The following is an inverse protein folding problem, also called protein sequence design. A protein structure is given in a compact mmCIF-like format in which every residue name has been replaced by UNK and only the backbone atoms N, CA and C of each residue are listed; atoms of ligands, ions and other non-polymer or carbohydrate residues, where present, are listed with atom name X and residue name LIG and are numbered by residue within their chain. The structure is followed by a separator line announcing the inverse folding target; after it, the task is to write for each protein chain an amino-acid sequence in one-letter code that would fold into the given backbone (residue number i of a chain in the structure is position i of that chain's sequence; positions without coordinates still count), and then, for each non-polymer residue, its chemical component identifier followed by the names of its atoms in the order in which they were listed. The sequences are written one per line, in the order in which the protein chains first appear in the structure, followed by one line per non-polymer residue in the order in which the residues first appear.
data_IF_113867590604
#
_entry.id   IF_113867590604
#
_cell.length_a   1.000
_cell.length_b   1.000
_cell.length_c   1.000
_cell.angle_alpha   90.00
_cell.angle_beta   90.00
_cell.angle_gamma   90.00
#
_symmetry.space_group_name_H-M   'P 1'
#
loop_
_entity.id
_entity.type
_entity.pdbx_description
1 polymer ?
#
# COMPACT_ATOMS: atom_id res chain seq x y z
N UNK A 1 -10.37 -23.02 -14.77
CA UNK A 1 -10.91 -21.69 -15.18
C UNK A 1 -12.46 -21.16 -14.83
N UNK A 2 -13.15 -21.91 -13.62
CA UNK A 2 -14.17 -22.00 -13.08
C UNK A 2 -13.87 -21.65 -11.60
N UNK A 3 -12.44 -22.26 -11.10
CA UNK A 3 -12.50 -21.48 -9.33
C UNK A 3 -11.78 -19.72 -9.33
N UNK A 4 -12.01 -19.51 -10.53
CA UNK A 4 -10.72 -17.83 -10.20
C UNK A 4 -12.27 -16.87 -10.44
N UNK A 5 -13.69 -17.30 -10.91
CA UNK A 5 -14.82 -16.81 -10.81
C UNK A 5 -15.39 -16.35 -9.37
N UNK A 6 -15.72 -17.17 -8.44
CA UNK A 6 -15.70 -17.93 -7.26
C UNK A 6 -15.04 -16.62 -6.28
N UNK A 7 -13.55 -16.83 -6.04
CA UNK A 7 -12.53 -16.40 -5.75
C UNK A 7 -13.02 -14.30 -5.78
N UNK A 8 -12.84 -13.90 -6.85
CA UNK A 8 -13.55 -12.66 -7.01
C UNK A 8 -15.12 -12.25 -6.72
N UNK A 9 -15.74 -12.53 -6.34
CA UNK A 9 -17.17 -12.48 -5.83
C UNK A 9 -17.39 -12.86 -4.55
N UNK A 10 -16.22 -13.32 -3.66
CA UNK A 10 -16.54 -13.49 -2.31
C UNK A 10 -15.38 -12.10 -1.66
N UNK A 11 -14.32 -11.70 -2.36
CA UNK A 11 -13.21 -10.37 -2.46
C UNK A 11 -14.54 -9.16 -2.43
N UNK A 12 -15.23 -9.31 -3.37
CA UNK A 12 -15.94 -7.77 -3.69
C UNK A 12 -17.31 -7.91 -2.07
N UNK A 13 -17.73 -8.93 -2.21
CA UNK A 13 -18.79 -8.93 -0.82
C UNK A 13 -18.09 -8.65 0.74
N UNK A 14 -16.95 -9.15 1.00
CA UNK A 14 -16.14 -8.91 2.03
C UNK A 14 -15.76 -7.19 1.87
N UNK A 15 -15.72 -6.39 0.92
CA UNK A 15 -15.97 -4.85 0.71
C UNK A 15 -16.92 -3.87 1.28
N UNK A 16 -18.28 -5.29 0.67
CA UNK A 16 -19.45 -4.43 1.47
C UNK A 16 -19.47 -4.11 3.12
N UNK A 17 -18.91 -5.11 3.45
CA UNK A 17 -19.23 -4.95 5.31
C UNK A 17 -18.31 -4.16 5.71
N UNK A 18 -16.61 -4.11 5.04
CA UNK A 18 -16.59 -2.61 5.66
C UNK A 18 -16.79 -1.71 5.76
N UNK A 19 -17.57 -1.30 4.50
CA UNK A 19 -17.98 0.12 4.10
C UNK A 19 -19.31 0.17 5.28
N UNK A 20 -19.87 -0.87 5.37
CA UNK A 20 -21.00 -0.67 6.59
C UNK A 20 -20.43 -0.25 7.97
N UNK A 21 -19.63 -1.13 8.22
CA UNK A 21 -18.46 -0.84 9.78
C UNK A 21 -17.98 0.73 9.68
N UNK A 22 -17.71 0.91 8.38
CA UNK A 22 -17.25 2.79 8.70
C UNK A 22 -18.56 3.56 8.54
N UNK A 23 -19.46 3.30 7.72
CA UNK A 23 -20.30 3.90 8.18
C UNK A 23 -21.39 3.90 9.24
N UNK A 24 -21.44 2.74 9.95
CA UNK A 24 -21.98 2.80 11.41
C UNK A 24 -20.59 3.83 12.36
N UNK A 25 -19.34 3.44 12.20
CA UNK A 25 -18.56 4.40 12.42
C UNK A 25 -18.54 6.33 12.52
N UNK A 26 -19.07 6.48 11.24
CA UNK A 26 -19.40 8.16 11.15
C UNK A 26 -20.37 8.64 12.28
N UNK A 27 -21.65 7.48 12.55
CA UNK A 27 -22.36 8.20 13.25
C UNK A 27 -21.98 8.42 14.86
N UNK A 28 -21.76 6.85 15.18
CA UNK A 28 -20.95 7.25 16.67
C UNK A 28 -19.50 8.02 17.26
N UNK A 29 -19.22 8.33 15.92
CA UNK A 29 -18.05 9.01 16.04
C UNK A 29 -18.27 10.76 16.23
N UNK A 30 -19.54 10.95 15.44
CA UNK A 30 -20.21 12.06 15.29
C UNK A 30 -20.48 12.21 16.41
N UNK A 31 -21.62 11.44 17.36
CA UNK A 31 -21.62 11.97 18.60
C UNK A 31 -20.30 12.65 19.71
N UNK A 32 -19.83 11.30 19.53
CA UNK A 32 -18.69 11.77 19.95
C UNK A 32 -17.62 12.60 20.09
N UNK A 33 -17.73 13.27 18.95
CA UNK A 33 -16.94 14.50 18.74
C UNK A 33 -18.01 15.66 19.33
N UNK A 34 -19.11 15.66 19.05
CA UNK A 34 -20.43 16.55 19.82
C UNK A 34 -19.86 16.59 21.29
N UNK A 35 -19.98 15.40 21.83
CA UNK A 35 -19.55 15.54 23.26
C UNK A 35 -18.27 15.86 23.62
N UNK A 36 -17.29 15.40 22.71
CA UNK A 36 -15.79 15.90 23.57
C UNK A 36 -15.44 17.51 22.99
N UNK A 37 -16.37 17.56 21.48
CA UNK A 37 -16.16 19.24 21.52
C UNK A 37 -16.87 20.17 22.35
N UNK A 38 -18.09 19.66 22.72
CA UNK A 38 -18.25 20.40 24.06
C UNK A 38 -17.69 20.58 25.28
N UNK A 39 -17.23 19.25 25.63
CA UNK A 39 -15.93 19.03 26.81
C UNK A 39 -15.06 20.27 26.74
N UNK A 40 -14.82 19.68 25.55
CA UNK A 40 -13.45 20.74 25.88
C UNK A 40 -13.25 22.21 25.65
N UNK A 41 -14.27 22.91 24.65
CA UNK A 41 -14.83 24.75 24.44
C UNK A 41 -15.13 24.41 26.58
N UNK A 42 -15.86 23.65 26.99
CA UNK A 42 -16.14 23.98 28.69
C UNK A 42 -14.69 24.07 29.46
N UNK A 43 -14.15 23.11 29.25
CA UNK A 43 -13.20 23.19 29.57
C UNK A 43 -11.81 24.47 29.44
N UNK A 44 -11.86 24.55 27.88
CA UNK A 44 -10.71 25.58 28.26
C UNK A 44 -11.60 27.26 28.36
N UNK A 45 -12.30 27.16 28.57
CA UNK A 45 -13.11 28.37 29.30
C UNK A 45 -12.27 29.25 30.75
N UNK A 46 -12.31 27.38 31.52
CA UNK A 46 -12.10 27.88 32.62
C UNK A 46 -10.49 27.19 33.07
N UNK A 47 -9.60 27.29 31.87
CA UNK A 47 -8.31 26.86 32.12
C UNK A 47 -7.60 27.02 33.15
N UNK A 48 -7.73 28.44 33.38
CA UNK A 48 -6.49 28.62 34.63
C UNK A 48 -6.69 27.47 35.47
N UNK A 49 -8.23 27.28 36.14
CA UNK A 49 -8.47 26.54 37.22
C UNK A 49 -8.57 25.65 36.91
N UNK A 50 -8.79 24.66 36.27
CA UNK A 50 -8.71 23.40 35.48
C UNK A 50 -7.15 22.61 35.43
N UNK A 51 -6.56 23.37 35.35
CA UNK A 51 -4.77 23.13 35.70
C UNK A 51 -4.53 22.90 36.32
N UNK A 52 -4.74 24.19 37.70
CA UNK A 52 -4.19 24.01 38.76
C UNK A 52 -4.37 22.89 39.61
N UNK A 53 -3.59 22.26 40.74
CA UNK A 53 -3.96 20.98 41.96
C UNK A 53 -5.08 21.69 42.29
N UNK A 54 -5.55 20.65 42.87
CA UNK A 54 -5.37 18.92 42.42
C UNK A 54 -5.70 18.54 41.27
N UNK A 55 -6.08 19.22 39.97
CA UNK A 55 -6.88 19.05 38.60
C UNK A 55 -5.76 18.06 38.14
N UNK A 56 -5.24 17.13 37.57
CA UNK A 56 -4.74 16.56 36.71
C UNK A 56 -4.71 17.82 35.63
N UNK A 57 -2.90 18.11 35.72
CA UNK A 57 -2.58 18.91 34.60
C UNK A 57 -2.63 19.17 33.19
N UNK A 58 -2.84 17.73 32.82
CA UNK A 58 -3.14 17.36 31.70
C UNK A 58 -4.94 17.39 31.24
N UNK A 59 -5.52 17.14 32.30
CA UNK A 59 -7.00 17.31 32.00
C UNK A 59 -7.47 18.45 30.18
N UNK A 60 -7.04 19.25 30.54
CA UNK A 60 -7.26 20.23 28.77
C UNK A 60 -6.43 19.78 27.94
N UNK A 61 -5.46 19.12 28.17
CA UNK A 61 -4.98 18.31 27.00
C UNK A 61 -5.54 17.25 26.44
N UNK A 62 -5.77 16.49 27.54
CA UNK A 62 -6.38 14.88 27.00
C UNK A 62 -8.01 15.31 26.54
N UNK A 63 -8.77 16.49 27.01
CA UNK A 63 -10.17 17.19 26.16
C UNK A 63 -9.65 17.22 24.37
N UNK A 64 -8.64 18.57 24.65
CA UNK A 64 -8.20 18.57 23.61
C UNK A 64 -7.53 17.66 22.05
N UNK A 65 -7.02 16.57 22.55
CA UNK A 65 -6.49 15.31 22.27
C UNK A 65 -7.68 14.49 21.52
N UNK A 66 -8.87 14.10 22.66
CA UNK A 66 -9.97 13.55 22.67
C UNK A 66 -10.70 14.12 21.37
N UNK A 67 -10.59 15.54 21.32
CA UNK A 67 -11.64 16.09 20.34
C UNK A 67 -10.99 15.94 18.50
N UNK A 68 -9.53 16.29 19.03
CA UNK A 68 -8.98 16.28 17.71
C UNK A 68 -8.87 15.13 16.85
N UNK A 69 -8.64 13.50 17.61
CA UNK A 69 -8.59 12.62 17.06
C UNK A 69 -9.85 12.32 16.74
N UNK A 70 -11.19 12.32 17.50
CA UNK A 70 -12.13 11.98 17.07
C UNK A 70 -12.50 12.48 16.02
N UNK A 71 -12.17 14.00 15.52
CA UNK A 71 -12.71 14.70 14.22
C UNK A 71 -11.94 13.95 13.14
N UNK A 72 -10.44 13.33 13.45
CA UNK A 72 -9.31 12.42 12.48
C UNK A 72 -10.29 11.39 12.17
N UNK A 73 -10.72 10.94 13.03
CA UNK A 73 -11.49 9.53 12.82
C UNK A 73 -12.75 10.00 11.66
N UNK A 74 -13.30 11.55 12.22
CA UNK A 74 -14.58 11.48 11.38
C UNK A 74 -14.02 11.31 10.09
N UNK A 75 -13.31 12.44 9.72
CA UNK A 75 -12.80 12.73 8.18
C UNK A 75 -12.35 10.95 7.85
N UNK A 76 -11.37 10.61 8.78
CA UNK A 76 -10.79 9.40 7.93
C UNK A 76 -11.62 8.42 7.14
N UNK A 77 -12.81 7.88 8.33
CA UNK A 77 -13.60 6.97 8.24
C UNK A 77 -14.78 7.31 6.67
N UNK A 78 -15.07 8.64 6.20
CA UNK A 78 -15.93 9.39 5.61
C UNK A 78 -14.91 9.24 4.70
N UNK A 79 -14.32 10.03 4.15
CA UNK A 79 -12.66 9.17 3.49
C UNK A 79 -12.60 8.16 2.59
N UNK A 80 -12.24 7.43 4.08
CA UNK A 80 -12.29 5.56 3.28
C UNK A 80 -13.58 4.95 3.23
N UNK A 81 -14.95 5.98 3.27
CA UNK A 81 -16.01 5.03 3.24
C UNK A 81 -16.08 4.22 1.66
N UNK A 82 -16.29 5.56 0.87
CA UNK A 82 -15.77 5.40 -0.44
C UNK A 82 -15.13 4.31 -1.50
N UNK A 83 -13.61 4.61 -0.98
CA UNK A 83 -12.79 3.48 -1.51
C UNK A 83 -12.75 1.97 -1.21
N UNK A 84 -13.07 1.99 0.24
CA UNK A 84 -13.13 0.57 0.74
C UNK A 84 -14.58 0.18 -0.28
N UNK A 85 -15.40 0.45 -0.68
CA UNK A 85 -16.53 0.14 -1.51
C UNK A 85 -16.51 0.20 -2.80
N UNK A 86 -14.89 0.81 -3.25
CA UNK A 86 -15.15 0.55 -4.95
C UNK A 86 -13.70 -0.10 -5.06
N UNK A 87 -12.64 -0.21 -4.49
CA UNK A 87 -11.44 -0.87 -4.39
C UNK A 87 -11.28 -2.17 -3.72
N UNK A 88 -11.73 -3.58 -3.76
CA UNK A 88 -11.74 -4.47 -2.84
C UNK A 88 -10.04 -4.78 -2.94
N UNK A 89 -9.02 -3.60 -3.36
CA UNK A 89 -7.84 -3.88 -3.70
C UNK A 89 -6.83 -4.60 -2.32
N UNK A 90 -5.26 -5.10 -2.94
CA UNK A 90 -4.25 -5.22 -2.17
C UNK A 90 -4.17 -3.66 -1.10
N UNK A 91 -4.03 -2.95 -1.58
CA UNK A 91 -3.71 -1.71 -1.21
C UNK A 91 -4.76 -1.59 0.62
N UNK A 92 -5.39 -2.09 0.55
CA UNK A 92 -5.81 -2.03 1.95
C UNK A 92 -5.08 -2.28 3.08
N UNK A 93 -3.90 -3.18 2.78
CA UNK A 93 -3.07 -3.86 4.21
C UNK A 93 -2.45 -2.35 4.46
N UNK A 94 -1.80 -1.35 3.48
CA UNK A 94 -1.44 0.16 3.79
C UNK A 94 -2.25 0.76 4.77
N UNK A 95 -3.56 0.53 4.37
CA UNK A 95 -4.97 1.54 5.13
C UNK A 95 -4.98 1.08 6.17
N UNK A 96 -4.55 -0.34 6.52
CA UNK A 96 -4.91 -0.75 7.97
C UNK A 96 -3.69 -0.28 9.12
N UNK A 97 -3.00 0.12 8.57
CA UNK A 97 -1.66 1.18 9.64
C UNK A 97 -1.97 2.36 10.35
N UNK A 98 -3.13 2.71 9.52
CA UNK A 98 -3.89 4.53 9.41
C UNK A 98 -5.05 4.34 10.97
N UNK A 99 -5.88 2.74 10.07
CA UNK A 99 -6.83 2.87 11.52
C UNK A 99 -6.06 2.14 12.81
N UNK A 100 -5.47 1.49 12.45
CA UNK A 100 -4.60 0.99 13.67
C UNK A 100 -4.27 2.52 14.71
N UNK A 101 -3.87 3.23 14.00
CA UNK A 101 -3.35 4.08 14.39
C UNK A 101 -4.00 5.14 14.96
N UNK A 102 -5.16 5.46 14.50
CA UNK A 102 -6.41 5.84 14.82
C UNK A 102 -6.77 4.85 16.09
N UNK A 103 -6.91 3.65 16.50
CA UNK A 103 -7.23 3.02 17.18
C UNK A 103 -6.42 3.31 18.54
N UNK A 104 -5.29 3.50 18.46
CA UNK A 104 -4.22 3.69 19.15
C UNK A 104 -4.56 4.72 20.14
N UNK A 105 -4.75 5.68 19.05
CA UNK A 105 -4.90 7.10 19.87
C UNK A 105 -6.46 7.11 20.39
N UNK A 106 -7.44 6.63 20.08
CA UNK A 106 -8.62 6.38 20.95
C UNK A 106 -8.09 5.78 22.25
N UNK A 107 -7.17 4.57 22.56
CA UNK A 107 -7.40 4.10 23.13
C UNK A 107 -6.13 4.81 24.23
N UNK A 108 -5.45 5.64 24.09
CA UNK A 108 -4.55 6.64 24.45
C UNK A 108 -5.44 7.74 25.10
N UNK A 109 -6.49 7.83 24.51
CA UNK A 109 -7.29 9.31 24.93
C UNK A 109 -8.51 8.88 25.69
N UNK A 110 -9.30 7.49 25.94
CA UNK A 110 -10.24 7.12 26.49
C UNK A 110 -9.44 6.48 28.11
N UNK A 111 -8.39 5.77 27.63
CA UNK A 111 -7.86 5.11 29.36
C UNK A 111 -7.29 6.76 29.99
N UNK A 112 -6.24 7.66 29.42
CA UNK A 112 -6.52 8.88 30.08
C UNK A 112 -8.01 9.70 30.55
N UNK A 113 -8.94 9.77 29.62
CA UNK A 113 -10.04 10.41 30.09
C UNK A 113 -10.76 9.36 31.48
N UNK A 114 -11.04 8.20 31.57
CA UNK A 114 -10.95 6.98 32.36
C UNK A 114 -10.06 7.08 33.51
N UNK A 115 -8.95 7.69 34.14
CA UNK A 115 -8.28 7.93 34.83
C UNK A 115 -8.79 9.01 36.12
N UNK A 116 -9.66 10.05 35.65
CA UNK A 116 -10.50 11.07 36.16
C UNK A 116 -12.19 10.79 36.15
N UNK A 117 -12.73 10.53 35.50
CA UNK A 117 -13.90 10.14 35.58
C UNK A 117 -14.36 8.89 35.69
N UNK A 118 -15.20 8.53 36.91
CA UNK A 118 -15.87 7.70 37.06
C UNK A 118 -16.49 6.46 35.93
N UNK A 119 -16.12 4.96 35.48
CA UNK A 119 -16.52 3.95 35.10
C UNK A 119 -17.58 3.65 35.00
N UNK A 120 -18.93 4.05 35.73
CA UNK A 120 -20.50 3.96 35.64
C UNK A 120 -21.02 5.24 36.10
N UNK A 121 -22.39 4.71 35.27
CA UNK A 121 -23.10 6.08 35.45
C UNK A 121 -23.64 6.30 37.27
N UNK A 122 -24.22 4.92 37.71
CA UNK A 122 -24.34 4.99 39.27
C UNK A 122 -23.69 5.65 40.41
N UNK A 123 -22.15 5.07 39.84
CA UNK A 123 -21.06 6.24 40.81
C UNK A 123 -21.28 7.77 40.70
N UNK A 124 -22.09 8.36 39.66
CA UNK A 124 -22.48 9.66 39.81
C UNK A 124 -22.91 10.41 40.90
N UNK A 125 -23.95 9.64 41.64
CA UNK A 125 -24.66 9.76 42.98
C UNK A 125 -24.20 10.15 43.62
N UNK A 126 -22.83 10.32 44.07
CA UNK A 126 -21.98 10.92 44.53
C UNK A 126 -20.49 11.65 44.03
N UNK A 127 -21.21 12.29 43.40
CA UNK A 127 -20.15 13.03 42.44
C UNK A 127 -19.62 14.07 43.26
N UNK A 128 -19.95 14.29 44.33
CA UNK A 128 -19.55 15.39 45.02
C UNK A 128 -18.52 14.83 46.29
N UNK A 129 -18.45 13.65 46.31
CA UNK A 129 -17.35 12.84 46.85
C UNK A 129 -16.23 12.31 45.96
N UNK A 130 -16.60 12.78 44.64
CA UNK A 130 -15.56 12.21 43.53
C UNK A 130 -14.33 12.72 43.60
N UNK A 131 -13.35 12.14 44.14
CA UNK A 131 -12.06 12.65 44.33
C UNK A 131 -11.69 13.95 45.14
N UNK A 132 -12.21 14.05 46.32
CA UNK A 132 -11.80 15.51 46.95
C UNK A 132 -11.06 15.50 47.12
N UNK A 133 -10.70 17.26 47.13
CA UNK A 133 -9.58 17.89 47.19
C UNK A 133 -8.82 18.13 48.97
N UNK A 134 -7.86 17.68 49.33
CA UNK A 134 -7.68 17.43 50.74
C UNK A 134 -7.90 18.89 51.53
N UNK A 135 -7.61 20.06 50.77
CA UNK A 135 -7.55 20.94 50.90
C UNK A 135 -8.82 22.34 50.41
N UNK A 136 -9.64 22.17 50.14
CA UNK A 136 -11.28 22.70 49.64
C UNK A 136 -12.27 22.10 49.97
N UNK A 137 -12.18 20.63 50.36
CA UNK A 137 -13.37 19.54 50.48
C UNK A 137 -14.51 19.66 49.34
N UNK A 138 -14.30 20.43 48.49
CA UNK A 138 -14.77 19.80 47.52
C UNK A 138 -14.41 18.95 46.87
N UNK A 139 -15.66 18.44 45.95
CA UNK A 139 -14.99 17.20 44.70
C UNK A 139 -14.80 18.17 43.22
N UNK A 140 -14.39 17.31 42.13
CA UNK A 140 -14.12 17.80 40.71
C UNK A 140 -15.27 18.42 40.14
N UNK A 141 -16.23 17.64 40.42
CA UNK A 141 -17.27 17.71 39.56
C UNK A 141 -18.19 19.28 40.35
N UNK A 142 -18.33 19.06 41.82
CA UNK A 142 -19.16 20.38 42.27
C UNK A 142 -17.97 21.48 42.37
N UNK A 143 -16.56 21.43 41.89
CA UNK A 143 -15.53 22.61 41.36
C UNK A 143 -16.46 23.00 39.79
N UNK A 144 -16.26 22.55 39.27
CA UNK A 144 -17.09 22.07 37.59
C UNK A 144 -18.85 22.61 37.62
N UNK A 145 -18.96 21.74 38.40
CA UNK A 145 -20.78 22.99 38.65
C UNK A 145 -20.70 24.16 38.97
N UNK A 146 -19.60 24.77 40.26
CA UNK A 146 -19.87 26.30 40.60
C UNK A 146 -19.32 26.86 39.52
N UNK A 147 -17.96 26.61 38.68
CA UNK A 147 -17.83 27.66 37.40
C UNK A 147 -19.06 27.30 36.59
N UNK A 148 -19.55 26.60 35.96
CA UNK A 148 -20.87 26.82 35.51
C UNK A 148 -22.20 28.12 35.68
N UNK A 149 -22.03 28.10 37.19
CA UNK A 149 -23.27 28.63 37.74
C UNK A 149 -22.77 30.44 37.11
N UNK A 150 -23.56 30.89 36.05
CA UNK A 150 -23.73 32.10 36.32
C UNK A 150 -24.34 33.14 36.46
N UNK A 151 -24.06 33.87 37.66
CA UNK A 151 -25.34 34.80 38.32
C UNK A 151 -26.61 35.41 37.49
N UNK A 152 -26.21 35.23 35.75
CA UNK A 152 -27.25 36.29 34.76
C UNK A 152 -27.64 35.24 34.28
N UNK A 153 -27.51 33.80 34.24
CA UNK A 153 -28.54 32.98 33.70
C UNK A 153 -29.58 32.23 34.54
N UNK A 154 -30.81 32.40 35.34
CA UNK A 154 -31.14 31.84 36.10
C UNK A 154 -32.03 30.03 35.89
N UNK A 155 -31.27 29.73 34.26
CA UNK A 155 -32.30 28.42 33.96
C UNK A 155 -31.01 27.55 35.00
N UNK A 156 -31.99 26.77 35.26
CA UNK A 156 -31.57 25.56 36.04
C UNK A 156 -29.92 24.70 35.73
N UNK A 157 -29.18 25.33 36.58
CA UNK A 157 -27.14 25.04 36.54
C UNK A 157 -27.64 23.81 36.59
N UNK A 158 -26.84 22.80 35.86
CA UNK A 158 -26.71 21.49 36.05
C UNK A 158 -25.88 20.82 37.37
N UNK A 159 -26.35 19.97 38.21
CA UNK A 159 -26.01 19.11 39.26
C UNK A 159 -24.60 18.89 38.86
N UNK A 160 -23.95 18.62 40.09
CA UNK A 160 -22.53 18.00 39.47
C UNK A 160 -22.63 16.41 39.10
N UNK A 161 -23.88 15.85 39.62
CA UNK A 161 -24.25 14.53 38.78
C UNK A 161 -24.57 14.34 37.64
N UNK A 162 -25.09 15.47 37.34
CA UNK A 162 -25.95 15.92 35.46
C UNK A 162 -23.99 15.76 34.93
N UNK A 163 -23.11 17.05 35.60
CA UNK A 163 -21.86 16.90 34.72
C UNK A 163 -21.57 15.64 35.03
N UNK A 164 -21.28 15.13 36.08
CA UNK A 164 -20.39 13.65 35.97
C UNK A 164 -20.88 12.98 34.93
N UNK A 165 -22.21 12.81 34.83
CA UNK A 165 -23.09 11.37 33.75
C UNK A 165 -22.60 12.26 32.40
N UNK A 166 -22.64 13.70 32.32
CA UNK A 166 -22.18 13.81 30.79
C UNK A 166 -20.70 13.49 30.53
N UNK A 167 -19.88 13.28 31.18
CA UNK A 167 -18.34 13.05 31.50
C UNK A 167 -18.24 11.55 31.38
N UNK A 168 -18.98 11.06 31.81
CA UNK A 168 -19.08 8.89 31.96
C UNK A 168 -19.75 8.42 30.47
N UNK A 169 -20.39 9.19 30.01
CA UNK A 169 -21.39 9.09 28.82
C UNK A 169 -20.70 9.37 27.98
N UNK A 170 -19.28 10.47 27.62
CA UNK A 170 -18.60 10.87 26.78
C UNK A 170 -16.91 9.46 27.05
N UNK A 171 -16.97 9.36 27.77
CA UNK A 171 -15.76 7.94 27.82
C UNK A 171 -16.71 6.89 27.42
N UNK A 172 -17.68 6.43 28.15
CA UNK A 172 -18.54 5.40 27.30
C UNK A 172 -18.41 4.85 25.30
N UNK A 173 -18.95 6.56 25.19
CA UNK A 173 -18.98 6.50 23.48
C UNK A 173 -17.56 6.53 23.32
N UNK A 174 -16.58 6.61 24.37
CA UNK A 174 -15.51 6.48 23.75
C UNK A 174 -14.75 5.10 23.46
N UNK A 175 -14.74 4.65 24.28
CA UNK A 175 -15.32 2.85 24.65
C UNK A 175 -15.50 2.36 23.48
N UNK A 176 -16.36 2.73 22.48
CA UNK A 176 -17.70 2.32 21.97
C UNK A 176 -17.10 2.64 20.14
N UNK A 177 -16.34 3.70 20.71
CA UNK A 177 -15.99 4.34 19.04
C UNK A 177 -14.34 3.42 19.40
N UNK A 178 -13.65 3.43 20.05
CA UNK A 178 -12.16 2.30 20.04
C UNK A 178 -12.86 0.91 19.65
N UNK A 179 -13.51 -0.04 20.31
CA UNK A 179 -14.06 -1.06 20.03
C UNK A 179 -14.06 -1.18 18.57
N UNK A 180 -14.91 -0.14 17.80
CA UNK A 180 -15.79 -0.07 16.52
C UNK A 180 -14.24 0.07 15.51
N UNK A 181 -13.20 1.14 15.70
CA UNK A 181 -12.14 1.16 15.17
C UNK A 181 -11.31 -0.36 15.25
N UNK A 182 -11.13 -0.95 16.19
CA UNK A 182 -10.09 -2.01 16.79
C UNK A 182 -11.10 -3.50 15.45
N UNK A 183 -12.38 -3.20 15.42
CA UNK A 183 -12.92 -3.89 14.68
C UNK A 183 -12.52 -3.79 13.21
N UNK A 184 -12.25 -2.55 12.71
CA UNK A 184 -12.20 -2.37 11.35
C UNK A 184 -10.98 -2.52 11.09
N UNK A 185 -9.89 -1.94 12.14
CA UNK A 185 -8.68 -2.51 11.60
C UNK A 185 -8.55 -3.92 11.72
N UNK A 186 -9.16 -4.79 12.52
CA UNK A 186 -8.49 -6.30 12.47
C UNK A 186 -9.44 -6.67 11.05
N UNK A 187 -10.51 -6.50 10.79
CA UNK A 187 -10.73 -7.06 9.18
C UNK A 187 -9.85 -5.88 8.26
N UNK A 188 -9.62 -5.15 8.26
CA UNK A 188 -8.63 -4.90 7.23
C UNK A 188 -7.40 -5.37 6.80
N UNK A 189 -7.29 -5.91 8.32
CA UNK A 189 -5.48 -6.83 8.43
C UNK A 189 -5.97 -7.90 7.65
N UNK A 190 -6.88 -8.60 8.23
CA UNK A 190 -7.36 -10.11 8.02
C UNK A 190 -7.51 -10.21 6.13
N UNK A 191 -8.20 -9.43 6.00
CA UNK A 191 -8.46 -9.35 4.07
C UNK A 191 -6.80 -9.11 3.76
N UNK A 192 -5.78 -8.36 4.06
CA UNK A 192 -5.01 -7.51 3.64
C UNK A 192 -3.90 -8.81 3.44
N UNK A 193 -3.97 -10.02 4.70
CA UNK A 193 -3.45 -10.68 5.09
C UNK A 193 -4.05 -11.98 3.56
N UNK A 194 -5.40 -12.31 4.03
CA UNK A 194 -5.70 -13.14 3.13
C UNK A 194 -4.65 -12.68 1.42
N UNK A 195 -5.26 -11.45 0.92
CA UNK A 195 -4.92 -11.18 -0.25
C UNK A 195 -3.85 -11.31 -0.43
N UNK A 196 -2.69 -11.06 0.48
CA UNK A 196 -1.12 -11.56 0.20
C UNK A 196 -0.89 -13.07 0.07
N UNK A 197 -1.69 -14.02 1.24
CA UNK A 197 -1.50 -15.07 0.74
C UNK A 197 -1.73 -16.09 -0.41
N UNK A 198 -3.08 -15.17 -1.05
CA UNK A 198 -3.77 -15.94 -2.58
C UNK A 198 -2.52 -15.68 -3.29
N UNK A 199 -2.33 -14.32 -3.28
CA UNK A 199 -1.19 -13.67 -4.42
C UNK A 199 0.30 -14.38 -4.07
N UNK A 200 0.70 -15.05 -2.83
CA UNK A 200 1.88 -15.86 -2.99
C UNK A 200 1.69 -17.38 -3.80
N UNK A 201 0.98 -17.66 -3.17
CA UNK A 201 0.26 -18.58 -3.64
C UNK A 201 0.29 -18.88 -4.91
N UNK A 202 -0.58 -18.02 -5.60
CA UNK A 202 -1.01 -17.63 -6.96
C UNK A 202 0.99 -17.81 -7.69
N UNK A 203 1.97 -17.17 -7.12
CA UNK A 203 3.30 -17.25 -7.33
C UNK A 203 3.87 -18.41 -7.51
N UNK A 204 3.79 -18.94 -6.05
CA UNK A 204 4.21 -20.48 -5.67
C UNK A 204 3.61 -21.69 -6.22
N UNK A 205 2.68 -21.74 -7.00
CA UNK A 205 2.14 -22.55 -7.92
C UNK A 205 3.03 -22.75 -9.39
N UNK A 206 3.29 -21.09 -9.51
CA UNK A 206 3.92 -21.37 -10.99
C UNK A 206 4.97 -21.94 -10.88
N UNK A 207 5.57 -21.37 -9.59
CA UNK A 207 7.20 -21.31 -9.47
C UNK A 207 8.16 -22.45 -8.09
N UNK A 208 6.98 -23.76 -8.26
CA UNK A 208 7.43 -25.18 -7.58
C UNK A 208 8.74 -25.49 -7.15
N UNK A 209 9.76 -25.53 -7.96
CA UNK A 209 11.40 -25.75 -8.14
C UNK A 209 12.42 -24.96 -7.30
N UNK A 210 12.28 -23.85 -6.99
CA UNK A 210 13.08 -22.70 -6.38
C UNK A 210 12.83 -22.91 -4.94
N UNK A 211 12.43 -23.49 -4.10
CA UNK A 211 12.20 -23.17 -2.94
C UNK A 211 12.94 -22.02 -1.83
N UNK A 212 13.97 -21.98 -1.59
CA UNK A 212 15.12 -21.70 -0.81
C UNK A 212 15.33 -20.09 -0.61
N UNK A 213 14.45 -19.61 -1.39
CA UNK A 213 14.99 -17.60 -1.58
C UNK A 213 14.21 -16.72 -1.42
N UNK A 214 12.86 -17.69 -2.28
CA UNK A 214 11.15 -16.78 -2.35
C UNK A 214 10.27 -16.22 -1.33
N UNK A 215 10.99 -17.10 -0.02
CA UNK A 215 10.00 -16.62 1.18
C UNK A 215 10.82 -15.36 1.29
N UNK A 216 11.80 -15.15 1.39
CA UNK A 216 12.78 -13.61 1.85
C UNK A 216 12.37 -12.57 0.84
N UNK A 217 12.80 -12.82 -0.39
CA UNK A 217 12.07 -11.64 -1.26
C UNK A 217 10.94 -11.53 -1.38
N UNK A 218 9.78 -12.28 -1.27
CA UNK A 218 8.97 -11.46 -0.99
C UNK A 218 8.63 -10.64 0.44
N UNK A 219 9.09 -11.30 1.28
CA UNK A 219 8.81 -10.55 2.58
C UNK A 219 9.73 -9.08 2.56
N UNK A 220 10.22 -9.33 1.97
CA UNK A 220 11.13 -7.49 1.66
C UNK A 220 10.82 -7.26 0.43
N UNK A 221 10.01 -7.71 -0.17
CA UNK A 221 8.98 -6.93 -1.05
C UNK A 221 7.69 -6.26 -0.57
N UNK A 222 7.24 -7.27 0.54
CA UNK A 222 5.72 -6.51 0.95
C UNK A 222 6.38 -5.61 2.14
N UNK A 223 7.92 -5.37 2.81
CA UNK A 223 7.87 -4.29 3.54
C UNK A 223 8.22 -3.03 2.44
N UNK A 224 9.00 -3.33 1.54
CA UNK A 224 9.38 -2.15 0.60
C UNK A 224 7.95 -2.02 -0.23
N UNK A 225 6.96 -2.21 -0.04
CA UNK A 225 5.29 -2.29 -0.47
C UNK A 225 4.63 -0.92 0.47
N UNK A 226 5.19 -0.91 1.75
CA UNK A 226 4.25 -0.39 2.62
C UNK A 226 4.69 1.15 1.86
N UNK A 227 5.97 1.60 2.54
CA UNK A 227 6.70 3.37 1.93
C UNK A 227 6.26 3.42 0.87
N UNK A 228 5.96 2.69 -0.09
CA UNK A 228 5.67 2.71 -1.60
C UNK A 228 4.23 3.30 -1.39
N UNK A 229 3.44 2.25 -0.62
CA UNK A 229 2.10 2.89 -0.73
C UNK A 229 1.83 3.94 -0.11
N UNK A 230 2.92 4.48 1.05
CA UNK A 230 2.65 5.65 1.86
C UNK A 230 2.98 7.15 1.00
N UNK A 231 3.99 6.71 0.24
CA UNK A 231 4.54 7.60 -0.86
C UNK A 231 3.15 8.41 -2.12
N UNK A 232 2.80 7.11 -2.74
CA UNK A 232 1.58 7.44 -3.39
C UNK A 232 0.00 7.57 -2.72
N UNK A 233 0.21 7.57 -1.46
CA UNK A 233 -1.34 8.46 -0.70
C UNK A 233 -1.05 9.40 -0.58
N UNK A 234 0.09 9.71 -0.10
CA UNK A 234 0.96 11.61 -0.09
C UNK A 234 1.13 12.37 -0.60
N UNK A 235 1.10 11.18 -2.12
CA UNK A 235 1.04 12.34 -3.69
C UNK A 235 -0.62 12.07 -3.94
N UNK A 236 -1.36 11.67 -3.68
CA UNK A 236 -3.06 11.84 -3.93
C UNK A 236 -3.28 12.97 -3.10
N UNK A 237 -3.58 12.93 -1.83
CA UNK A 237 -3.77 14.02 -0.72
C UNK A 237 -3.12 14.94 -1.58
N UNK A 238 -1.84 15.03 -1.79
CA UNK A 238 -1.18 16.25 -1.59
C UNK A 238 -2.04 17.56 -3.10
N UNK A 239 -2.06 16.33 -4.24
CA UNK A 239 -2.83 17.03 -5.48
C UNK A 239 -4.23 17.09 -5.12
N UNK A 240 -4.74 16.05 -4.15
CA UNK A 240 -6.46 16.79 -3.89
C UNK A 240 -6.18 17.90 -3.19
N UNK A 241 -5.46 18.54 -2.35
CA UNK A 241 -5.09 19.66 -2.04
C UNK A 241 -5.28 20.55 -2.46
N UNK A 242 -4.07 20.43 -3.54
CA UNK A 242 -3.77 21.35 -4.13
C UNK A 242 -4.93 21.98 -5.22
N UNK A 243 -5.86 20.58 -5.69
CA UNK A 243 -6.65 21.21 -6.50
C UNK A 243 -8.11 21.91 -5.79
N UNK A 244 -8.32 22.49 -4.52
CA UNK A 244 -9.43 22.67 -3.46
C UNK A 244 -8.53 23.88 -3.24
N UNK A 245 -7.19 24.46 -3.50
CA UNK A 245 -6.49 25.43 -2.38
C UNK A 245 -5.35 26.87 -3.29
N UNK A 246 -6.57 27.82 -3.20
CA UNK A 246 -6.10 29.47 -3.85
C UNK A 246 -5.33 29.52 -4.58
N UNK A 247 -4.82 29.88 -5.46
CA UNK A 247 -3.67 30.53 -6.23
C UNK A 247 -2.54 31.08 -5.36
N UNK A 248 -3.04 32.09 -4.39
CA UNK A 248 -1.66 32.43 -3.60
C UNK A 248 -1.25 31.35 -2.57
N UNK A 249 -1.70 30.21 -2.15
CA UNK A 249 -1.20 29.37 -1.34
C UNK A 249 -0.78 28.14 -2.18
N UNK A 250 -0.75 27.61 -3.41
CA UNK A 250 -0.25 27.17 -4.74
C UNK A 250 1.11 27.06 -4.42
N UNK A 251 1.88 28.13 -4.70
CA UNK A 251 3.29 27.68 -4.83
C UNK A 251 4.06 27.35 -4.06
N UNK A 252 3.70 27.43 -2.65
CA UNK A 252 4.31 27.05 -1.48
C UNK A 252 4.26 25.70 -1.34
N UNK A 253 2.98 25.18 -1.39
CA UNK A 253 2.52 23.54 -1.74
C UNK A 253 3.08 22.85 -2.96
N UNK A 254 3.17 23.19 -4.14
CA UNK A 254 4.10 22.91 -5.22
C UNK A 254 5.55 22.72 -5.02
N UNK A 255 5.94 23.92 -4.26
CA UNK A 255 7.68 23.96 -4.05
C UNK A 255 8.02 22.48 -2.98
N UNK A 256 6.97 22.33 -2.08
CA UNK A 256 6.92 20.99 -1.01
C UNK A 256 7.04 20.18 -1.94
N UNK A 257 6.02 19.87 -3.01
CA UNK A 257 5.58 18.60 -3.89
C UNK A 257 6.73 18.32 -4.83
N UNK A 258 7.86 19.46 -5.19
CA UNK A 258 8.82 19.41 -5.63
C UNK A 258 10.35 18.82 -4.92
N UNK A 259 9.91 19.19 -3.61
CA UNK A 259 10.87 18.79 -2.66
C UNK A 259 10.64 17.39 -2.65
N UNK A 260 9.26 16.48 -2.23
CA UNK A 260 8.86 14.90 -1.96
C UNK A 260 9.45 14.53 -2.97
N UNK A 261 9.00 15.06 -4.65
CA UNK A 261 9.32 14.45 -5.30
C UNK A 261 10.95 13.74 -5.23
N UNK A 262 11.94 15.17 -5.30
CA UNK A 262 13.32 14.97 -5.37
C UNK A 262 13.70 14.22 -3.98
N UNK A 263 13.18 14.04 -3.13
CA UNK A 263 13.57 12.86 -1.97
C UNK A 263 12.98 11.51 -2.44
N UNK A 264 12.14 11.73 -3.25
CA UNK A 264 11.26 10.18 -3.33
C UNK A 264 12.32 9.76 -4.48
N UNK A 265 12.81 10.26 -5.52
CA UNK A 265 13.44 9.54 -6.56
C UNK A 265 15.13 8.89 -6.00
N UNK A 266 14.94 9.54 -4.75
CA UNK A 266 16.34 8.85 -4.34
C UNK A 266 15.91 7.39 -3.63
N UNK A 267 14.80 7.32 -3.27
CA UNK A 267 14.35 5.73 -2.73
C UNK A 267 13.52 5.03 -3.26
N UNK A 268 12.82 6.07 -4.51
CA UNK A 268 11.80 5.19 -5.20
C UNK A 268 12.39 4.54 -6.59
N UNK A 269 12.79 5.20 -7.06
CA UNK A 269 14.16 4.79 -8.41
C UNK A 269 14.50 3.87 -8.12
N UNK A 270 15.06 3.38 -7.03
CA UNK A 270 15.84 1.80 -6.57
C UNK A 270 14.77 0.48 -6.60
N UNK A 271 13.57 1.13 -6.24
CA UNK A 271 12.80 0.32 -5.45
C UNK A 271 11.45 -0.48 -7.02
N UNK A 272 11.48 1.03 -7.43
CA UNK A 272 10.43 0.86 -8.72
C UNK A 272 11.31 -0.17 -10.08
N UNK A 273 12.79 0.53 -10.21
CA UNK A 273 13.45 -0.66 -10.87
C UNK A 273 14.21 -1.82 -10.55
N UNK A 274 13.77 -1.77 -9.43
CA UNK A 274 14.14 -3.26 -8.89
C UNK A 274 12.44 -3.90 -8.86
N UNK A 275 11.60 -3.48 -8.47
CA UNK A 275 9.95 -4.14 -9.28
C UNK A 275 10.46 -4.10 -10.66
N UNK A 276 10.49 -3.43 -11.49
CA UNK A 276 10.46 -3.73 -13.09
C UNK A 276 11.47 -4.82 -13.72
N UNK A 277 12.82 -4.90 -12.61
CA UNK A 277 13.37 -6.60 -13.27
C UNK A 277 12.75 -7.56 -12.66
N UNK A 278 11.42 -7.55 -11.93
CA UNK A 278 11.08 -8.89 -11.42
C UNK A 278 10.37 -9.15 -12.41
N UNK A 279 9.20 -7.96 -12.86
CA UNK A 279 8.32 -8.04 -14.10
C UNK A 279 8.85 -8.67 -14.96
N UNK A 280 9.77 -7.87 -15.50
CA UNK A 280 10.50 -8.39 -16.92
C UNK A 280 10.98 -9.81 -17.06
N UNK A 281 11.68 -10.11 -15.64
CA UNK A 281 12.43 -11.76 -15.20
C UNK A 281 11.27 -12.22 -15.24
N UNK A 282 9.61 -12.06 -14.88
CA UNK A 282 8.60 -12.91 -14.98
C UNK A 282 8.38 -13.20 -16.22
N UNK A 283 7.70 -12.36 -17.05
CA UNK A 283 7.44 -12.53 -17.99
C UNK A 283 8.45 -12.74 -19.43
N UNK A 284 10.23 -12.76 -19.00
CA UNK A 284 10.93 -13.40 -19.60
C UNK A 284 10.68 -15.07 -19.48
N UNK A 285 10.45 -15.49 -18.10
CA UNK A 285 10.05 -16.95 -17.79
C UNK A 285 8.69 -17.52 -18.28
N UNK A 286 7.65 -16.91 -18.08
CA UNK A 286 6.56 -17.38 -18.75
C UNK A 286 6.71 -17.33 -20.92
N UNK A 287 7.35 -16.38 -21.50
CA UNK A 287 7.79 -16.55 -22.95
C UNK A 287 8.29 -18.01 -23.16
N UNK A 288 9.47 -18.09 -21.93
CA UNK A 288 10.29 -19.60 -22.73
C UNK A 288 8.95 -20.87 -22.06
N UNK A 289 7.97 -20.42 -20.33
CA UNK A 289 7.58 -21.65 -20.95
C UNK A 289 6.33 -21.71 -22.04
N UNK A 290 5.84 -21.26 -22.68
CA UNK A 290 5.05 -20.92 -23.65
C UNK A 290 5.71 -21.58 -24.93
N UNK A 291 6.70 -21.45 -25.16
CA UNK A 291 7.53 -21.95 -26.09
C UNK A 291 8.27 -23.52 -25.60
N UNK A 292 8.08 -23.92 -24.43
CA UNK A 292 8.53 -25.08 -24.52
C UNK A 292 7.12 -26.15 -23.90
N UNK A 293 5.92 -25.68 -23.61
CA UNK A 293 4.81 -26.02 -24.16
C UNK A 293 4.39 -26.70 -25.08
N UNK A 294 4.25 -26.10 -26.06
CA UNK A 294 4.58 -25.94 -27.50
C UNK A 294 5.60 -27.04 -28.17
N UNK A 295 6.31 -26.71 -27.86
CA UNK A 295 7.23 -28.06 -27.75
C UNK A 295 7.20 -29.94 -27.73
N UNK A 296 6.52 -29.46 -26.53
CA UNK A 296 5.73 -31.22 -26.03
C UNK A 296 4.87 -31.81 -26.72
N UNK A 297 3.33 -31.11 -27.52
CA UNK A 297 2.79 -31.46 -28.14
C UNK A 297 3.04 -31.59 -29.88
N UNK A 298 4.23 -31.69 -29.58
CA UNK A 298 4.91 -32.14 -31.39
C UNK A 298 6.31 -33.33 -30.90
N UNK A 299 6.12 -33.81 -29.44
CA UNK A 299 7.19 -34.74 -29.76
C UNK A 299 6.61 -36.29 -29.47
N UNK A 300 5.69 -36.63 -30.08
CA UNK A 300 5.35 -37.77 -30.84
C UNK A 300 6.35 -38.49 -32.18
N UNK A 301 7.44 -38.69 -32.03
CA UNK A 301 8.44 -39.55 -32.90
C UNK A 301 9.47 -38.48 -32.99
N UNK A 302 10.04 -38.08 -32.41
CA UNK A 302 11.61 -38.73 -33.11
C UNK A 302 12.60 -38.92 -31.63
N UNK A 303 13.38 -40.07 -31.59
CA UNK A 303 14.12 -40.33 -30.27
C UNK A 303 15.55 -40.32 -30.70
N UNK A 304 16.19 -39.26 -30.72
CA UNK A 304 17.70 -39.00 -30.87
C UNK A 304 18.12 -37.91 -30.28
N UNK A 305 19.59 -37.41 -29.60
CA UNK A 305 20.23 -36.27 -29.26
C UNK A 305 20.05 -35.28 -27.66
N UNK A 306 19.35 -35.38 -26.49
CA UNK A 306 19.13 -35.01 -25.63
C UNK A 306 20.25 -34.05 -25.03
N UNK A 307 21.08 -33.78 -25.71
CA UNK A 307 21.82 -32.80 -25.84
C UNK A 307 21.79 -31.48 -26.88
N UNK A 308 21.21 -31.61 -27.72
CA UNK A 308 20.78 -30.49 -28.60
C UNK A 308 20.41 -29.24 -28.34
N UNK A 309 19.55 -29.02 -27.19
CA UNK A 309 19.25 -27.68 -26.46
C UNK A 309 19.95 -26.79 -26.12
N UNK A 310 21.14 -27.23 -25.00
CA UNK A 310 21.80 -26.64 -24.70
C UNK A 310 23.27 -26.34 -25.94
N UNK A 311 23.64 -27.02 -26.59
CA UNK A 311 24.33 -26.96 -28.12
C UNK A 311 23.44 -25.81 -28.59
N UNK A 312 22.64 -26.28 -29.33
CA UNK A 312 22.16 -24.96 -30.26
C UNK A 312 22.01 -23.70 -29.65
N UNK A 313 22.04 -23.77 -28.28
CA UNK A 313 21.74 -22.26 -27.59
C UNK A 313 23.00 -21.49 -27.71
N UNK A 314 24.48 -22.38 -27.04
CA UNK A 314 25.79 -21.95 -27.34
C UNK A 314 26.18 -21.97 -28.69
N UNK A 315 25.72 -22.39 -29.73
CA UNK A 315 25.94 -22.62 -31.00
C UNK A 315 25.24 -21.19 -31.70
N UNK A 316 24.24 -20.52 -31.31
CA UNK A 316 23.83 -19.29 -31.59
C UNK A 316 24.50 -17.96 -31.31
N UNK A 317 24.87 -18.33 -29.53
CA UNK A 317 25.35 -16.94 -29.18
C UNK A 317 27.32 -17.24 -29.76
N UNK A 318 27.95 -17.68 -30.10
CA UNK A 318 29.18 -18.25 -30.52
C UNK A 318 29.06 -18.07 -32.42
N UNK A 319 27.46 -18.49 -33.02
CA UNK A 319 27.48 -17.67 -34.24
C UNK A 319 27.03 -16.42 -34.46
N UNK A 320 26.70 -16.01 -33.36
CA UNK A 320 26.11 -14.49 -33.64
C UNK A 320 27.15 -13.48 -33.39
N UNK A 321 28.28 -14.12 -32.44
CA UNK A 321 29.65 -13.33 -32.28
C UNK A 321 30.57 -13.73 -33.48
N UNK A 322 30.22 -14.25 -34.12
CA UNK A 322 31.41 -14.45 -35.50
C UNK A 322 31.01 -13.93 -36.85
N UNK A 323 29.06 -14.13 -36.66
CA UNK A 323 28.60 -13.40 -37.52
C UNK A 323 28.33 -11.79 -37.70
N UNK A 324 28.90 -10.91 -36.40
CA UNK A 324 29.54 -9.86 -36.64
C UNK A 324 30.36 -9.29 -37.41
N UNK A 325 31.39 -10.78 -37.45
CA UNK A 325 32.70 -10.24 -37.77
C UNK A 325 32.93 -10.65 -39.27
N UNK A 326 31.77 -11.40 -39.81
CA UNK A 326 32.22 -11.98 -41.08
C UNK A 326 31.11 -11.63 -41.88
N UNK A 327 31.11 -11.31 -43.42
CA UNK A 327 29.70 -11.15 -44.08
C UNK A 327 28.88 -11.95 -44.28
N UNK A 328 27.21 -11.85 -44.75
CA UNK A 328 26.86 -13.13 -45.03
C UNK A 328 27.26 -13.84 -46.30
N UNK A 329 27.86 -13.34 -46.77
CA UNK A 329 28.61 -14.14 -48.22
C UNK A 329 29.11 -15.15 -47.62
N UNK A 330 30.15 -15.07 -46.81
CA UNK A 330 31.34 -15.46 -45.93
C UNK A 330 30.95 -16.81 -45.33
N UNK A 331 29.50 -16.60 -44.30
CA UNK A 331 28.80 -17.45 -43.90
C UNK A 331 28.17 -18.64 -44.68
N UNK A 332 27.99 -18.17 -45.66
CA UNK A 332 27.49 -19.20 -47.18
C UNK A 332 29.05 -19.87 -47.35
N UNK A 333 30.07 -19.25 -47.83
CA UNK A 333 30.84 -20.24 -47.84
C UNK A 333 31.61 -21.21 -47.37
N UNK A 334 31.35 -20.78 -45.79
CA UNK A 334 32.11 -21.44 -44.50
C UNK A 334 30.69 -22.55 -44.68
N UNK A 335 29.55 -22.51 -44.76
CA UNK A 335 28.77 -23.70 -44.86
C UNK A 335 28.95 -24.52 -46.17
N UNK A 336 29.57 -23.93 -47.38
CA UNK A 336 29.90 -24.91 -48.51
C UNK A 336 31.19 -25.67 -47.42
N UNK A 337 31.78 -25.51 -47.00
CA UNK A 337 33.35 -26.15 -46.60
C UNK A 337 33.07 -27.51 -46.30
N UNK A 338 32.14 -27.33 -45.32
CA UNK A 338 31.68 -29.34 -45.17
C UNK A 338 30.06 -29.17 -44.90
N UNK A 339 29.69 -30.50 -44.83
CA UNK A 339 28.47 -31.02 -44.67
C UNK A 339 28.17 -30.56 -42.99
N UNK A 340 29.33 -30.61 -41.92
CA UNK A 340 29.01 -30.24 -40.80
C UNK A 340 29.08 -28.61 -40.52
N UNK A 341 29.72 -27.97 -41.47
CA UNK A 341 30.15 -26.80 -41.44
C UNK A 341 28.66 -26.24 -41.58
N UNK A 342 27.67 -27.10 -42.55
CA UNK A 342 26.47 -26.40 -43.10
C UNK A 342 25.17 -26.80 -41.98
N UNK A 343 25.54 -27.61 -41.40
CA UNK A 343 24.69 -27.64 -40.31
C UNK A 343 24.63 -26.78 -38.81
N UNK A 344 25.94 -26.86 -38.84
CA UNK A 344 26.26 -25.84 -38.00
C UNK A 344 26.04 -24.04 -38.58
N UNK A 345 26.16 -23.74 -39.52
CA UNK A 345 25.65 -22.23 -39.56
C UNK A 345 24.22 -22.38 -39.94
N UNK A 346 23.86 -23.50 -40.41
CA UNK A 346 22.12 -23.54 -40.85
C UNK A 346 21.67 -24.58 -40.95
N UNK A 347 21.38 -25.27 -39.32
CA UNK A 347 20.61 -26.16 -38.81
C UNK A 347 19.30 -26.49 -39.81
N UNK A 348 19.04 -25.93 -39.96
CA UNK A 348 17.52 -26.09 -40.54
C UNK A 348 17.39 -26.01 -42.62
N UNK A 349 18.51 -26.22 -42.90
CA UNK A 349 18.96 -25.66 -44.10
C UNK A 349 18.92 -24.10 -44.51
N UNK A 350 19.36 -24.12 -46.22
CA UNK A 350 19.76 -22.95 -46.16
C UNK A 350 18.61 -22.31 -47.51
N UNK A 351 17.40 -22.55 -47.69
CA UNK A 351 16.31 -22.16 -48.34
C UNK A 351 16.08 -20.82 -48.10
N UNK A 352 15.86 -20.06 -48.91
CA UNK A 352 16.10 -18.31 -48.86
C UNK A 352 14.36 -17.84 -48.00
N UNK A 353 13.52 -18.55 -47.84
CA UNK A 353 12.34 -18.39 -47.04
C UNK A 353 12.05 -18.77 -45.77
N UNK A 354 13.17 -19.65 -45.08
CA UNK A 354 13.49 -20.26 -43.76
C UNK A 354 13.74 -18.91 -43.00
N UNK A 355 13.07 -18.68 -41.48
CA UNK A 355 13.09 -17.62 -40.66
C UNK A 355 14.68 -17.51 -39.86
N UNK A 356 15.11 -18.73 -39.89
CA UNK A 356 16.72 -18.80 -39.05
C UNK A 356 17.79 -17.81 -39.84
N UNK A 357 17.29 -17.94 -41.30
CA UNK A 357 18.19 -17.29 -42.09
C UNK A 357 18.09 -15.59 -42.33
N UNK A 358 17.13 -15.16 -41.61
CA UNK A 358 16.58 -13.80 -41.74
C UNK A 358 17.47 -13.20 -40.33
N UNK A 359 17.86 -14.04 -39.44
CA UNK A 359 18.24 -13.44 -38.47
C UNK A 359 19.70 -13.03 -38.37
N UNK A 360 20.78 -14.04 -39.09
CA UNK A 360 22.11 -13.92 -39.14
C UNK A 360 22.04 -12.97 -40.24
N UNK A 361 21.15 -12.55 -41.24
CA UNK A 361 21.15 -11.51 -42.36
C UNK A 361 21.45 -9.83 -41.21
N UNK A 362 20.75 -9.75 -40.08
CA UNK A 362 20.15 -8.78 -39.34
C UNK A 362 21.62 -8.48 -38.50
N UNK A 363 22.48 -9.61 -38.24
CA UNK A 363 23.81 -9.80 -37.12
C UNK A 363 25.46 -9.29 -38.27
N UNK A 364 24.89 -9.24 -39.63
CA UNK A 364 25.38 -9.24 -40.54
C UNK A 364 25.46 -7.84 -41.50
N UNK A 365 26.36 -6.34 -40.60
CA UNK A 365 26.80 -5.44 -41.25
C UNK A 365 24.65 -4.39 -41.67
N UNK A 366 24.75 -3.05 -40.87
CA UNK A 366 23.99 -2.12 -41.29
C UNK A 366 24.01 -1.74 -42.30
N UNK A 367 22.78 -2.14 -43.06
CA UNK A 367 22.81 -1.06 -44.39
C UNK A 367 23.38 0.16 -44.90
N UNK A 368 23.71 0.65 -43.97
CA UNK A 368 24.45 1.71 -43.91
C UNK A 368 25.74 2.11 -44.11
N UNK A 369 26.25 0.89 -43.82
CA UNK A 369 28.02 0.39 -43.42
C UNK A 369 28.42 -0.76 -44.60
N UNK A 370 27.27 -0.85 -45.68
CA UNK A 370 27.43 -2.29 -47.05
C UNK A 370 28.70 -1.07 -48.10
N UNK A 371 29.74 -1.33 -48.62
CA UNK A 371 30.16 -0.42 -49.76
C UNK A 371 29.98 -2.26 -50.48
N UNK A 372 30.65 -1.92 -51.65
CA UNK A 372 30.70 -2.66 -52.41
C UNK A 372 32.58 -3.17 -52.38
N UNK A 373 32.53 -4.62 -52.33
CA UNK A 373 33.88 -5.72 -52.60
C UNK A 373 34.32 -4.76 -53.95
N UNK A 374 35.73 -3.85 -53.91
CA UNK A 374 36.06 -4.02 -55.18
C UNK A 374 36.60 -4.66 -56.19
N UNK A 375 36.50 -6.36 -55.76
CA UNK A 375 37.34 -7.78 -56.83
C UNK A 375 36.06 -8.29 -56.81
N UNK A 376 34.77 -8.29 -56.58
CA UNK A 376 33.80 -9.33 -56.73
C UNK A 376 32.22 -8.50 -56.56
N UNK A 377 31.83 -7.45 -56.55
CA UNK A 377 30.48 -6.74 -56.47
C UNK A 377 29.78 -6.93 -55.18
N UNK A 378 30.09 -8.26 -54.30
CA UNK A 378 29.30 -8.00 -53.12
C UNK A 378 29.47 -7.58 -52.04
N UNK A 379 28.42 -7.11 -51.12
CA UNK A 379 28.46 -5.80 -50.60
C UNK A 379 29.34 -6.23 -49.11
N UNK A 380 30.26 -5.80 -48.58
CA UNK A 380 31.40 -5.38 -47.79
C UNK A 380 30.89 -4.83 -46.37
N UNK A 381 31.14 -4.81 -45.04
CA UNK A 381 31.63 -3.81 -44.02
C UNK A 381 32.49 -2.67 -44.04
N UNK A 382 32.10 -1.37 -44.29
CA UNK A 382 33.17 -0.22 -44.32
C UNK A 382 33.46 -0.75 -42.58
N UNK A 383 34.82 -0.53 -43.08
CA UNK A 383 35.54 -0.93 -41.76
C UNK A 383 36.06 0.90 -41.36
#
# INVERSE_FOLDING_TARGET
MSTSLGEDLWLTHAGAHVGTFRFVALFILGFYFKAARKTYKYLKQYQEIVQQPPFHPKTLYIARLTSRWTLIGIIWNAVMYLPNRMFPSTTMAGLSIVDITIAVQFAISTGLLGSYVPHSPGRCEYADSWKILKNSGQSYFSILQNLRFSPFTPVSAPTSEEICREFVYQWQMGIGSLFIQVLISTVNIIRGFIALVIKVRSVESTQQKQKGQWALTAFIAIIMLIPYGWYEFLWIITVFILAFTPASLQAPLLYVQRYIDKVSQVIYVPIWFWLQRIEEEIDHRLALRKLRSNSEVGQIEMKTTRNSALVKFLHFDILTLVAQHLHYRDLVNLSLASKAMRQAVFPNGHSADQPGTSILKIYTCDKNTKAQCFVCDFPICKV
#
